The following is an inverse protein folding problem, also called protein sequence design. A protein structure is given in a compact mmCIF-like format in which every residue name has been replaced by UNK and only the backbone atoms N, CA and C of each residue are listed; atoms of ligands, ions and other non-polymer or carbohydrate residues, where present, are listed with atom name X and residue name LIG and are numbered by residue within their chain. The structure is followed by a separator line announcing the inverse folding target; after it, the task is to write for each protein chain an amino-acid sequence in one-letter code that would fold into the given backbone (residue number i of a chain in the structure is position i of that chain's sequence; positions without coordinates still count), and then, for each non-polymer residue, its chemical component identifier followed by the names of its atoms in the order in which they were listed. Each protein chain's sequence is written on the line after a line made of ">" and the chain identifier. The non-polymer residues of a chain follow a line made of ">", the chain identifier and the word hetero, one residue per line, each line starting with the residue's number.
data_IF_541741250179
#
_entry.id   IF_541741250179
#
_cell.length_a   1.000
_cell.length_b   1.000
_cell.length_c   1.000
_cell.angle_alpha   90.00
_cell.angle_beta   90.00
_cell.angle_gamma   90.00
#
_symmetry.space_group_name_H-M   'P 1'
#
loop_
_entity.id
_entity.type
_entity.pdbx_description
1 polymer ?
#
# COMPACT_ATOMS: atom_id res chain seq x y z
N UNK A 1 3.90 22.47 16.10
CA UNK A 1 4.48 22.72 16.58
C UNK A 1 5.01 21.57 17.53
N UNK A 2 6.03 21.15 17.21
CA UNK A 2 6.75 19.97 17.61
C UNK A 2 7.14 20.90 19.04
N UNK A 3 6.67 20.09 20.52
CA UNK A 3 7.53 20.63 21.43
C UNK A 3 8.34 19.28 21.73
N UNK A 4 9.55 19.74 22.12
CA UNK A 4 11.45 19.10 22.00
C UNK A 4 10.82 18.37 23.62
N UNK A 5 11.06 17.12 23.46
CA UNK A 5 11.53 16.62 24.69
C UNK A 5 12.64 16.88 25.24
N UNK A 6 12.57 17.45 26.37
CA UNK A 6 14.41 18.50 26.55
C UNK A 6 15.38 17.27 27.02
N UNK A 7 16.00 17.43 26.48
CA UNK A 7 17.24 16.67 26.14
C UNK A 7 18.17 16.18 27.62
N UNK A 8 17.80 17.26 28.45
CA UNK A 8 18.28 17.05 29.92
C UNK A 8 17.67 16.11 30.96
N UNK A 9 16.42 15.70 30.41
CA UNK A 9 15.94 14.64 30.94
C UNK A 9 17.01 13.39 30.70
N UNK A 10 17.11 12.34 29.54
CA UNK A 10 17.84 11.83 29.20
C UNK A 10 19.42 11.88 29.87
N UNK A 11 19.75 13.01 29.49
CA UNK A 11 21.34 13.21 30.26
C UNK A 11 21.12 13.12 31.40
N UNK A 12 20.40 13.29 32.42
CA UNK A 12 20.05 13.15 33.69
C UNK A 12 20.03 11.94 34.19
N UNK A 13 19.06 11.34 33.33
CA UNK A 13 19.18 9.37 33.75
C UNK A 13 20.34 9.12 33.54
N UNK A 14 21.41 9.10 32.18
CA UNK A 14 21.95 8.50 32.33
C UNK A 14 23.74 8.45 33.08
N UNK A 15 23.54 10.49 33.77
CA UNK A 15 24.25 10.41 35.35
C UNK A 15 24.35 9.99 35.90
N UNK A 16 23.02 9.84 36.39
CA UNK A 16 22.15 9.14 37.51
C UNK A 16 22.87 7.36 37.62
N UNK A 17 22.44 6.86 36.35
CA UNK A 17 23.41 5.30 36.00
C UNK A 17 24.09 5.36 36.22
N UNK A 18 25.12 5.94 35.75
CA UNK A 18 26.62 6.26 35.92
C UNK A 18 27.13 6.08 37.56
N UNK A 19 26.34 6.80 37.91
CA UNK A 19 26.81 7.16 39.31
C UNK A 19 26.69 6.17 40.43
N UNK A 20 25.55 5.13 40.06
CA UNK A 20 25.14 4.06 40.96
C UNK A 20 26.59 2.75 40.50
N UNK A 21 26.95 3.02 39.51
CA UNK A 21 28.01 1.44 39.17
C UNK A 21 29.06 1.91 39.52
N UNK A 22 29.80 2.58 41.17
CA UNK A 22 31.14 3.04 41.47
C UNK A 22 30.48 1.93 42.87
N UNK A 23 30.37 1.15 42.80
CA UNK A 23 30.21 -0.44 43.81
C UNK A 23 29.83 -1.90 43.44
N UNK A 24 29.30 -1.72 42.11
CA UNK A 24 28.45 -2.88 41.75
C UNK A 24 29.01 -3.62 41.14
N UNK A 25 29.57 -5.30 42.16
CA UNK A 25 30.00 -6.48 40.92
C UNK A 25 29.72 -6.53 39.49
N UNK A 26 30.55 -7.16 39.07
CA UNK A 26 30.32 -7.12 37.48
C UNK A 26 28.62 -7.74 36.83
N UNK A 27 28.01 -8.56 37.41
CA UNK A 27 27.10 -9.28 37.59
C UNK A 27 25.89 -8.34 38.03
N UNK A 28 25.93 -7.53 38.42
CA UNK A 28 24.83 -6.61 38.87
C UNK A 28 25.07 -5.45 37.90
N UNK A 29 25.91 -4.94 36.99
CA UNK A 29 26.12 -4.24 36.09
C UNK A 29 25.45 -4.42 34.78
N UNK A 30 26.25 -6.20 34.41
CA UNK A 30 25.54 -6.56 33.26
C UNK A 30 23.57 -6.65 33.28
N UNK A 31 23.24 -7.35 34.42
CA UNK A 31 22.21 -7.28 34.36
C UNK A 31 21.19 -5.69 34.58
N UNK A 32 21.49 -4.47 34.84
CA UNK A 32 21.53 -3.25 34.92
C UNK A 32 21.13 -2.68 33.19
N UNK A 33 22.60 -3.31 32.31
CA UNK A 33 22.42 -2.71 30.77
C UNK A 33 21.40 -3.58 29.67
N UNK A 34 21.39 -4.92 30.58
CA UNK A 34 20.46 -5.91 29.88
C UNK A 34 18.59 -5.40 30.22
N UNK A 35 18.34 -4.82 31.52
CA UNK A 35 17.51 -3.65 31.54
C UNK A 35 17.10 -2.46 31.13
N UNK A 36 17.87 -2.00 30.70
CA UNK A 36 17.87 -0.63 29.92
C UNK A 36 17.53 -0.88 28.51
N UNK A 37 18.09 -2.63 27.95
CA UNK A 37 18.04 -2.08 27.05
C UNK A 37 16.68 -2.58 26.22
N UNK A 38 15.68 -3.36 27.33
CA UNK A 38 14.66 -4.36 27.13
C UNK A 38 13.59 -3.35 27.23
N UNK A 39 14.34 -2.35 28.31
CA UNK A 39 12.77 -1.00 28.06
C UNK A 39 12.82 0.20 27.25
N UNK A 40 14.51 0.33 26.73
CA UNK A 40 14.26 0.98 25.36
C UNK A 40 13.61 0.33 24.18
N UNK A 41 14.26 -1.30 24.02
CA UNK A 41 13.30 -1.73 23.26
C UNK A 41 11.34 -1.96 22.84
N UNK A 42 10.91 -2.13 24.38
CA UNK A 42 9.80 -1.80 24.58
C UNK A 42 9.23 -0.82 24.23
N UNK A 43 10.09 0.25 24.64
CA UNK A 43 9.85 1.84 24.06
C UNK A 43 10.12 2.10 22.72
N UNK A 44 10.25 1.66 21.98
CA UNK A 44 10.52 1.96 20.80
C UNK A 44 9.45 1.07 19.74
N UNK A 45 9.39 -0.06 20.19
CA UNK A 45 8.32 -0.87 19.79
C UNK A 45 6.91 -0.25 19.98
N UNK A 46 6.55 0.00 21.36
CA UNK A 46 5.08 0.95 22.15
C UNK A 46 4.81 2.01 20.69
N UNK A 47 6.17 2.73 20.63
CA UNK A 47 5.92 4.41 19.86
C UNK A 47 5.92 3.67 18.28
N UNK A 48 6.02 2.62 18.24
CA UNK A 48 6.23 2.26 16.55
C UNK A 48 4.25 1.79 16.72
N UNK A 49 3.74 0.92 17.03
CA UNK A 49 2.53 1.25 17.46
C UNK A 49 2.01 2.28 17.53
N UNK A 50 1.87 2.96 18.71
CA UNK A 50 1.28 3.99 18.73
C UNK A 50 1.56 5.28 17.37
N UNK A 51 2.35 5.12 16.57
CA UNK A 51 2.55 5.73 15.45
C UNK A 51 1.68 4.88 13.82
N UNK A 52 1.81 3.63 14.09
CA UNK A 52 0.65 3.11 13.16
C UNK A 52 -0.47 3.43 13.65
N UNK A 53 -0.96 3.65 14.83
CA UNK A 53 -2.23 4.02 15.42
C UNK A 53 -2.66 5.43 14.81
N UNK A 54 -1.74 6.38 14.69
CA UNK A 54 -1.65 7.71 14.47
C UNK A 54 -2.42 7.89 12.68
N UNK A 55 -3.58 7.27 12.44
CA UNK A 55 -3.75 7.85 10.62
C UNK A 55 -4.37 8.96 11.18
N UNK A 56 -3.46 9.99 9.90
CA UNK A 56 -3.90 11.76 9.99
C UNK A 56 -5.41 12.01 9.75
N UNK A 57 -5.98 12.70 10.64
CA UNK A 57 -7.60 13.01 10.52
C UNK A 57 -8.00 13.31 9.17
N UNK A 58 -6.60 13.54 8.35
CA UNK A 58 -7.26 13.76 6.96
C UNK A 58 -7.59 12.60 6.11
N UNK A 59 -6.86 11.38 6.39
CA UNK A 59 -7.56 10.47 5.42
C UNK A 59 -8.96 9.85 5.67
N UNK A 60 -9.14 9.98 7.07
CA UNK A 60 -10.83 9.52 7.28
C UNK A 60 -11.84 10.73 6.62
N UNK A 61 -10.90 12.09 6.84
CA UNK A 61 -12.46 13.25 6.66
C UNK A 61 -12.45 12.78 4.69
N UNK A 62 -11.24 12.42 4.19
CA UNK A 62 -10.88 12.47 2.55
C UNK A 62 -11.95 11.02 1.80
N UNK A 63 -11.56 9.59 3.16
CA UNK A 63 -12.65 8.71 2.72
C UNK A 63 -14.18 8.86 3.00
N UNK A 64 -14.36 9.73 3.68
CA UNK A 64 -16.21 9.79 4.04
C UNK A 64 -16.46 11.22 3.05
N UNK A 65 -15.93 12.14 2.27
CA UNK A 65 -15.98 12.74 1.57
C UNK A 65 -16.38 11.84 0.10
N UNK A 66 -14.91 11.12 -0.30
CA UNK A 66 -15.41 10.06 -1.19
C UNK A 66 -16.29 8.99 -1.33
N UNK A 67 -17.25 8.84 -0.36
CA UNK A 67 -18.14 7.73 -0.18
C UNK A 67 -19.39 8.25 -0.63
N UNK A 68 -19.46 9.39 -0.54
CA UNK A 68 -20.65 10.38 -1.29
C UNK A 68 -20.79 10.23 -2.65
N UNK A 69 -19.76 9.89 -3.29
CA UNK A 69 -19.92 9.73 -4.73
C UNK A 69 -19.65 8.61 -5.56
N UNK A 70 -19.81 7.42 -4.85
CA UNK A 70 -20.07 6.14 -5.32
C UNK A 70 -20.64 5.98 -5.99
N UNK A 71 -20.69 4.95 -7.08
CA UNK A 71 -21.58 4.41 -7.60
C UNK A 71 -23.37 3.88 -6.98
N UNK A 72 -24.41 3.97 -7.43
CA UNK A 72 -25.48 3.55 -6.38
C UNK A 72 -25.55 2.21 -5.95
N UNK A 73 -25.50 1.60 -4.83
CA UNK A 73 -25.39 0.77 -4.52
C UNK A 73 -25.21 0.09 -3.29
N UNK A 74 -24.74 -0.93 -2.46
CA UNK A 74 -24.46 -1.66 -1.46
C UNK A 74 -22.61 -1.46 -1.18
N UNK A 75 -22.24 -1.23 -0.36
CA UNK A 75 -20.64 -1.22 -0.22
C UNK A 75 -20.16 -2.80 0.47
N UNK A 76 -20.07 -3.47 -0.32
CA UNK A 76 -19.77 -5.02 -0.07
C UNK A 76 -18.74 -5.08 0.52
N UNK A 77 -17.22 -3.99 0.28
CA UNK A 77 -15.72 -4.42 0.28
C UNK A 77 -15.44 -2.56 0.55
N UNK A 78 -14.20 -2.31 1.27
CA UNK A 78 -14.10 -1.19 1.57
C UNK A 78 -12.18 -1.24 2.17
N UNK A 79 -11.14 -0.79 1.83
CA UNK A 79 -10.37 -0.81 2.05
C UNK A 79 -9.58 0.55 2.45
N UNK A 80 -10.63 1.63 2.35
CA UNK A 80 -10.14 3.21 2.23
C UNK A 80 -9.05 3.41 3.23
N UNK A 81 -9.04 2.64 4.59
CA UNK A 81 -8.19 2.49 5.67
C UNK A 81 -6.61 1.61 5.46
N UNK A 82 -7.09 1.24 4.49
CA UNK A 82 -5.84 0.29 4.32
C UNK A 82 -5.45 -0.99 4.88
N UNK A 83 -7.08 -1.52 5.72
CA UNK A 83 -6.87 -2.35 6.74
C UNK A 83 -7.53 -3.79 6.28
N UNK A 84 -8.50 -3.68 5.38
CA UNK A 84 -9.27 -4.48 4.96
C UNK A 84 -7.98 -5.95 4.13
N UNK A 85 -8.54 -7.41 4.44
CA UNK A 85 -8.20 -8.28 3.92
C UNK A 85 -7.99 -8.20 2.54
N UNK A 86 -7.04 -8.41 1.73
CA UNK A 86 -7.10 -8.83 0.08
C UNK A 86 -8.19 -9.83 -0.20
N UNK A 87 -8.69 -9.38 -1.32
CA UNK A 87 -9.57 -10.30 -2.15
C UNK A 87 -8.60 -11.15 -2.93
N UNK A 88 -8.66 -12.47 -3.01
CA UNK A 88 -8.25 -13.46 -3.72
C UNK A 88 -8.86 -14.40 -4.49
N UNK A 89 -8.80 -14.07 -5.70
CA UNK A 89 -8.81 -15.70 -7.13
C UNK A 89 -9.41 -16.70 -6.78
N UNK A 90 -9.66 -17.47 -7.09
CA UNK A 90 -9.71 -19.06 -6.91
C UNK A 90 -9.27 -19.71 -7.91
N UNK A 91 -9.44 -19.34 -9.69
CA UNK A 91 -9.34 -19.68 -10.33
C UNK A 91 -7.64 -19.00 -11.10
N UNK A 92 -6.89 -17.93 -10.56
CA UNK A 92 -6.32 -17.09 -10.56
C UNK A 92 -5.19 -17.00 -9.81
N UNK A 93 -3.87 -16.41 -10.11
CA UNK A 93 -2.99 -16.68 -8.97
C UNK A 93 -3.06 -15.15 -8.99
N UNK A 94 -3.81 -14.45 -8.12
CA UNK A 94 -4.44 -12.72 -8.63
C UNK A 94 -4.73 -12.46 -7.04
N UNK A 95 -4.29 -11.74 -6.18
CA UNK A 95 -5.27 -11.23 -5.03
C UNK A 95 -5.20 -9.59 -5.52
N UNK A 96 -6.11 -8.79 -4.67
CA UNK A 96 -6.04 -7.41 -4.79
C UNK A 96 -7.11 -6.68 -3.77
N UNK A 97 -6.79 -5.41 -3.26
CA UNK A 97 -7.33 -4.46 -2.58
C UNK A 97 -8.25 -3.14 -3.08
N UNK A 98 -9.34 -3.23 -3.70
CA UNK A 98 -9.75 -2.07 -4.44
C UNK A 98 -10.00 -1.36 -3.07
N UNK A 99 -10.19 -0.21 -3.25
CA UNK A 99 -10.47 0.69 -2.34
C UNK A 99 -12.11 0.77 -1.70
N UNK A 100 -13.09 0.50 -2.98
CA UNK A 100 -14.28 0.00 -3.07
C UNK A 100 -14.75 -0.74 -3.83
N UNK A 101 -15.67 -1.93 -3.11
CA UNK A 101 -16.65 -2.79 -4.15
C UNK A 101 -18.11 -2.37 -3.46
N UNK A 102 -18.89 -1.93 -4.72
CA UNK A 102 -20.27 -1.47 -4.62
C UNK A 102 -20.62 -2.49 -5.54
N UNK A 103 -21.81 -3.25 -4.74
CA UNK A 103 -22.92 -4.11 -5.12
C UNK A 103 -24.06 -3.31 -5.80
N UNK A 104 -24.54 -3.10 -7.21
CA UNK A 104 -25.38 -2.41 -8.18
C UNK A 104 -26.45 -3.07 -7.45
N UNK A 105 -28.21 -2.75 -8.14
CA UNK A 105 -29.02 -3.14 -7.54
C UNK A 105 -29.51 -3.95 -8.48
N UNK A 106 -28.84 -4.30 -9.47
CA UNK A 106 -28.84 -5.54 -10.28
C UNK A 106 -28.35 -6.90 -9.93
N UNK A 107 -27.25 -6.34 -8.63
CA UNK A 107 -26.02 -7.47 -8.08
C UNK A 107 -24.58 -7.84 -8.96
N UNK A 108 -24.61 -6.71 -9.70
CA UNK A 108 -23.34 -6.47 -10.37
C UNK A 108 -21.86 -5.71 -9.21
N UNK A 109 -21.02 -6.41 -9.25
CA UNK A 109 -19.74 -5.42 -8.40
C UNK A 109 -18.88 -4.77 -9.15
N UNK A 110 -19.08 -3.38 -8.86
CA UNK A 110 -18.66 -2.39 -9.44
C UNK A 110 -17.44 -1.95 -8.83
N UNK A 111 -16.08 -2.24 -9.02
CA UNK A 111 -14.89 -1.55 -8.31
C UNK A 111 -14.71 -0.43 -8.35
N UNK A 112 -13.95 0.24 -7.29
CA UNK A 112 -13.59 1.44 -7.36
C UNK A 112 -12.41 2.09 -6.99
N UNK A 113 -11.27 2.42 -7.59
CA UNK A 113 -10.15 3.10 -7.03
C UNK A 113 -9.87 4.30 -7.43
N UNK A 114 -9.43 4.89 -5.89
CA UNK A 114 -8.90 6.26 -5.37
C UNK A 114 -7.75 6.60 -6.23
N UNK A 115 -7.36 7.48 -6.59
CA UNK A 115 -5.96 8.44 -7.05
C UNK A 115 -5.65 9.63 -6.93
N UNK A 116 -5.35 10.04 -5.57
CA UNK A 116 -5.14 11.47 -5.70
C UNK A 116 -4.27 12.23 -6.02
N UNK A 117 -4.07 11.76 -7.06
CA UNK A 117 -3.03 12.48 -8.21
C UNK A 117 -4.47 13.50 -9.26
N UNK A 118 -3.92 14.54 -10.04
CA UNK A 118 -4.88 14.75 -10.84
C UNK A 118 -4.03 14.64 -12.15
N UNK A 119 -5.33 14.31 -13.71
CA UNK A 119 -4.44 13.93 -14.76
C UNK A 119 -5.36 14.60 -15.46
N UNK A 120 -4.90 14.62 -16.62
CA UNK A 120 -5.21 15.96 -17.90
C UNK A 120 -6.71 15.29 -18.69
N UNK A 121 -6.55 14.33 -19.64
CA UNK A 121 -7.68 13.95 -20.38
C UNK A 121 -7.78 12.51 -20.24
N UNK A 122 -6.96 11.50 -19.76
CA UNK A 122 -7.13 10.26 -20.09
C UNK A 122 -6.43 9.43 -18.62
N UNK A 123 -7.49 8.33 -18.16
CA UNK A 123 -6.94 7.40 -17.25
C UNK A 123 -5.13 6.85 -17.38
N UNK A 124 -4.62 6.76 -16.37
CA UNK A 124 -3.32 6.00 -16.45
C UNK A 124 -3.59 4.65 -17.33
N UNK A 125 -2.76 4.45 -18.53
CA UNK A 125 -2.90 2.70 -18.53
C UNK A 125 -2.53 2.38 -17.27
N UNK A 126 -1.65 2.39 -16.58
CA UNK A 126 -1.21 1.27 -15.02
C UNK A 126 -2.44 1.28 -14.12
N UNK A 127 -3.27 2.45 -13.98
CA UNK A 127 -4.51 2.53 -13.17
C UNK A 127 -5.42 1.71 -13.79
N UNK A 128 -5.47 1.65 -15.04
CA UNK A 128 -6.72 1.04 -15.82
C UNK A 128 -6.12 -0.64 -15.78
N UNK A 129 -5.24 -0.68 -16.09
CA UNK A 129 -4.46 -1.93 -15.64
C UNK A 129 -4.92 -3.01 -14.47
N UNK A 130 -4.79 -2.22 -12.85
CA UNK A 130 -4.70 -2.47 -12.02
C UNK A 130 -7.09 -2.52 -11.85
N UNK A 131 -7.46 -1.56 -12.21
CA UNK A 131 -9.04 -1.72 -12.36
C UNK A 131 -9.28 -3.31 -13.15
N UNK A 132 -8.68 -3.55 -13.82
CA UNK A 132 -9.14 -4.81 -14.88
C UNK A 132 -8.80 -6.24 -13.84
N UNK A 133 -7.28 -5.76 -13.07
CA UNK A 133 -7.23 -6.89 -12.20
C UNK A 133 -8.27 -7.27 -11.52
N UNK A 134 -8.80 -6.46 -11.14
CA UNK A 134 -10.11 -6.47 -9.84
C UNK A 134 -11.27 -6.90 -10.58
N UNK A 135 -11.43 -6.50 -11.89
CA UNK A 135 -12.84 -6.88 -12.64
C UNK A 135 -12.44 -8.88 -12.85
N UNK A 136 -11.16 -9.12 -12.64
CA UNK A 136 -10.73 -11.03 -13.14
C UNK A 136 -11.16 -11.38 -11.56
N UNK A 137 -11.10 -10.65 -10.40
CA UNK A 137 -11.06 -11.20 -9.28
C UNK A 137 -12.43 -11.34 -8.65
N UNK A 138 -13.45 -9.93 -9.29
CA UNK A 138 -14.28 -10.03 -8.91
C UNK A 138 -15.93 -10.99 -9.78
N UNK A 139 -15.00 -11.25 -10.90
CA UNK A 139 -16.10 -12.24 -11.94
C UNK A 139 -15.48 -13.92 -11.35
N UNK A 140 -14.33 -13.95 -10.50
CA UNK A 140 -14.41 -15.14 -9.59
C UNK A 140 -15.15 -15.35 -8.53
N UNK A 141 -15.12 -13.83 -8.42
CA UNK A 141 -15.90 -14.09 -6.77
C UNK A 141 -17.37 -14.07 -6.59
N UNK A 142 -18.29 -13.62 -7.99
CA UNK A 142 -19.64 -12.81 -7.87
C UNK A 142 -19.97 -14.26 -8.81
N UNK A 143 -21.27 -14.05 -8.51
CA UNK A 143 -22.26 -15.19 -9.65
C UNK A 143 -22.69 -13.82 -10.95
N UNK A 144 -22.15 -12.63 -10.91
CA UNK A 144 -22.44 -11.95 -12.01
C UNK A 144 -21.09 -11.13 -12.29
N UNK A 145 -20.61 -10.64 -13.20
CA UNK A 145 -19.21 -10.18 -13.80
C UNK A 145 -19.38 -8.96 -13.56
N UNK A 146 -18.14 -8.16 -13.46
CA UNK A 146 -18.37 -6.23 -13.49
C UNK A 146 -18.60 -6.26 -14.55
N UNK A 147 -19.55 -5.08 -14.79
CA UNK A 147 -19.63 -4.71 -16.33
C UNK A 147 -19.07 -3.46 -16.73
N UNK A 148 -18.30 -2.77 -15.32
CA UNK A 148 -17.77 -1.39 -15.35
C UNK A 148 -16.93 -1.42 -13.89
N UNK A 149 -16.03 -0.17 -13.66
CA UNK A 149 -15.89 0.01 -12.60
C UNK A 149 -14.89 1.60 -12.57
N UNK A 150 -14.82 2.46 -11.28
CA UNK A 150 -14.61 3.68 -11.40
C UNK A 150 -12.92 3.88 -10.75
N UNK A 151 -12.34 4.74 -11.98
CA UNK A 151 -11.26 5.18 -11.22
C UNK A 151 -11.67 6.90 -11.57
N UNK A 152 -11.18 6.74 -9.86
CA UNK A 152 -11.54 8.66 -9.41
C UNK A 152 -9.99 9.08 -9.37
N UNK A 153 -9.63 10.43 -10.01
CA UNK A 153 -8.93 11.07 -9.75
C UNK A 153 -9.35 12.30 -8.77
N UNK A 154 -7.99 12.86 -8.23
CA UNK A 154 -8.57 14.17 -7.94
C UNK A 154 -9.09 15.17 -8.60
N UNK A 155 -9.11 15.12 -9.91
CA UNK A 155 -10.17 16.40 -10.56
C UNK A 155 -11.20 15.50 -11.37
N UNK A 156 -11.23 14.44 -11.84
CA UNK A 156 -12.37 13.66 -12.77
C UNK A 156 -12.31 11.78 -12.36
N UNK A 157 -13.45 11.59 -12.70
CA UNK A 157 -13.63 9.94 -12.44
C UNK A 157 -13.54 9.60 -13.92
N UNK A 158 -13.43 8.30 -14.17
CA UNK A 158 -13.33 7.54 -15.33
C UNK A 158 -14.05 6.57 -15.26
N UNK A 159 -14.83 6.13 -15.92
CA UNK A 159 -15.78 4.65 -15.92
C UNK A 159 -14.91 3.83 -17.37
N UNK A 160 -14.47 2.49 -16.32
CA UNK A 160 -14.24 1.91 -17.33
C UNK A 160 -14.38 0.26 -17.66
N UNK A 161 -15.24 0.22 -18.81
CA UNK A 161 -15.70 -0.78 -19.20
C UNK A 161 -14.92 -2.30 -19.29
N UNK A 162 -15.56 -3.02 -18.30
CA UNK A 162 -15.18 -5.04 -18.35
C UNK A 162 -15.35 -5.05 -19.50
N UNK A 163 -14.33 -5.53 -20.60
CA UNK A 163 -14.29 -6.11 -21.93
C UNK A 163 -13.63 -7.53 -21.92
N UNK A 164 -14.08 -8.40 -22.54
CA UNK A 164 -12.99 -9.58 -23.06
C UNK A 164 -11.85 -9.33 -23.38
N UNK A 165 -11.73 -8.08 -24.23
CA UNK A 165 -9.70 -7.48 -24.79
C UNK A 165 -9.39 -7.14 -23.31
N UNK A 166 -9.84 -6.69 -22.40
CA UNK A 166 -9.25 -6.09 -21.28
C UNK A 166 -8.78 -7.71 -20.23
N UNK A 167 -9.58 -7.85 -20.13
CA UNK A 167 -9.37 -9.42 -19.69
C UNK A 167 -8.84 -10.31 -19.78
N UNK A 168 -8.32 -10.93 -21.63
CA UNK A 168 -7.33 -11.66 -21.98
C UNK A 168 -5.89 -10.48 -21.67
N UNK A 169 -6.07 -9.20 -21.85
CA UNK A 169 -4.90 -8.48 -21.48
C UNK A 169 -4.61 -8.70 -19.94
N UNK A 170 -5.07 -8.73 -18.82
CA UNK A 170 -4.68 -9.11 -17.54
C UNK A 170 -3.44 -10.68 -17.89
N UNK A 171 -5.17 -11.94 -18.54
CA UNK A 171 -4.21 -13.12 -18.54
C UNK A 171 -3.38 -13.18 -18.91
N UNK A 172 -3.07 -13.07 -20.11
CA UNK A 172 -1.54 -12.55 -20.53
C UNK A 172 -0.31 -11.90 -20.09
N UNK A 173 -0.64 -11.43 -19.12
CA UNK A 173 0.16 -10.78 -18.32
C UNK A 173 0.42 -11.56 -16.92
N UNK A 174 -0.61 -12.53 -16.77
CA UNK A 174 -0.25 -12.99 -15.47
C UNK A 174 0.43 -14.58 -16.15
N UNK A 175 0.70 -14.70 -16.85
CA UNK A 175 0.87 -15.70 -17.88
C UNK A 175 2.40 -15.57 -17.86
N UNK A 176 2.70 -13.93 -18.66
CA UNK A 176 4.40 -13.41 -19.05
C UNK A 176 4.83 -13.30 -17.64
N UNK A 177 4.13 -13.45 -16.24
CA UNK A 177 4.75 -13.19 -14.85
C UNK A 177 5.26 -14.57 -14.53
N UNK A 178 4.37 -15.65 -14.71
CA UNK A 178 4.44 -17.07 -14.28
C UNK A 178 5.85 -18.04 -15.01
N UNK A 179 5.63 -17.27 -16.52
CA UNK A 179 6.92 -17.38 -17.31
C UNK A 179 8.42 -17.08 -16.82
N UNK A 180 8.43 -16.08 -15.71
CA UNK A 180 9.59 -15.35 -15.40
C UNK A 180 10.41 -16.46 -14.42
N UNK A 181 11.09 -16.59 -14.47
CA UNK A 181 12.35 -17.09 -13.67
C UNK A 181 13.01 -16.85 -13.58
N UNK A 182 14.48 -17.37 -12.72
CA UNK A 182 15.74 -16.97 -12.65
C UNK A 182 16.53 -16.81 -13.92
N UNK A 183 16.47 -18.02 -15.32
CA UNK A 183 16.94 -18.30 -16.06
C UNK A 183 15.69 -17.15 -17.40
N UNK A 184 14.90 -17.01 -17.12
CA UNK A 184 14.02 -16.19 -18.34
C UNK A 184 13.69 -14.77 -17.23
N UNK A 185 14.46 -13.96 -16.91
CA UNK A 185 13.78 -12.83 -16.47
C UNK A 185 12.84 -12.32 -17.34
N UNK A 186 11.98 -10.89 -16.86
CA UNK A 186 11.46 -10.72 -17.43
C UNK A 186 12.00 -9.38 -18.39
N UNK A 187 11.56 -9.53 -19.54
CA UNK A 187 12.27 -8.13 -20.67
C UNK A 187 12.14 -6.92 -20.10
N UNK A 188 12.83 -6.40 -20.01
CA UNK A 188 13.63 -4.79 -19.59
C UNK A 188 12.99 -3.68 -20.36
N UNK A 189 12.07 -2.98 -19.84
CA UNK A 189 11.09 -1.78 -20.47
C UNK A 189 12.12 -0.93 -21.08
N UNK A 190 11.96 0.10 -21.79
CA UNK A 190 12.90 1.44 -21.75
C UNK A 190 11.79 1.88 -20.78
N UNK A 191 12.70 2.86 -20.03
CA UNK A 191 12.48 3.46 -19.18
C UNK A 191 12.71 5.24 -19.50
N UNK A 192 12.18 6.46 -19.05
CA UNK A 192 12.36 7.14 -19.25
C UNK A 192 13.36 7.60 -18.31
N UNK A 193 14.91 8.38 -18.74
CA UNK A 193 15.87 8.76 -17.95
C UNK A 193 15.59 9.35 -16.67
N UNK A 194 14.67 10.24 -16.65
CA UNK A 194 14.38 10.85 -15.54
C UNK A 194 13.62 9.62 -14.15
N UNK A 195 13.30 9.11 -14.91
CA UNK A 195 12.45 7.71 -13.79
C UNK A 195 13.75 6.74 -13.62
N UNK A 196 14.99 6.57 -14.19
CA UNK A 196 16.21 6.14 -13.97
C UNK A 196 16.75 6.60 -12.82
N UNK A 197 17.11 8.15 -13.16
CA UNK A 197 18.27 8.85 -11.99
C UNK A 197 17.13 9.10 -10.37
N UNK A 198 15.89 8.57 -10.74
CA UNK A 198 15.53 8.62 -8.90
C UNK A 198 14.73 6.80 -8.73
N UNK A 199 15.14 5.73 -9.51
CA UNK A 199 15.05 4.75 -9.07
C UNK A 199 16.05 4.23 -8.06
N UNK A 200 15.60 3.44 -7.30
CA UNK A 200 16.53 2.64 -6.13
C UNK A 200 17.44 1.51 -6.62
N UNK A 201 16.99 1.18 -7.49
CA UNK A 201 17.59 0.06 -8.47
C UNK A 201 18.43 0.29 -9.95
N UNK A 202 18.12 1.57 -10.15
CA UNK A 202 20.05 1.87 -11.40
C UNK A 202 20.96 1.44 -11.21
N UNK A 203 21.88 1.81 -9.63
CA UNK A 203 23.10 0.80 -10.02
C UNK A 203 23.20 -0.36 -10.53
N UNK A 204 22.09 -1.39 -10.22
CA UNK A 204 21.96 -2.99 -10.50
C UNK A 204 20.93 -3.31 -11.58
N UNK A 205 20.48 -2.34 -12.32
CA UNK A 205 19.76 -2.39 -13.81
C UNK A 205 20.30 -1.70 -14.65
N UNK A 206 20.32 -2.96 -15.51
CA UNK A 206 21.43 -2.78 -16.95
C UNK A 206 20.70 -1.79 -17.80
N UNK A 207 19.70 -1.45 -17.80
CA UNK A 207 19.23 -0.30 -18.51
C UNK A 207 19.77 1.07 -18.05
N UNK A 208 19.67 1.09 -16.54
CA UNK A 208 19.45 2.31 -15.60
C UNK A 208 21.13 3.39 -15.55
N UNK A 209 21.59 1.78 -15.99
CA UNK A 209 23.58 2.04 -16.15
C UNK A 209 23.91 2.74 -17.43
N UNK A 210 22.91 2.64 -18.43
CA UNK A 210 23.23 3.13 -19.86
C UNK A 210 22.35 5.17 -19.65
N UNK A 211 22.60 5.12 -18.40
CA UNK A 211 21.68 6.41 -18.86
C UNK A 211 22.21 7.69 -18.09
#
# INVERSE_FOLDING_TARGET
>A
MMRDVPLNLLTLFVVHLAAQTQGANSTSITLICLGAVMVVALGVLLLNEYRGRKRSPQSARTAKQDSRRLPEGEIVYQDADGTAEPLFATRYPLSGKPDYVVLSPEGAPIPVELKLTMIAETAQPQHVMQLAAYFVILEDLYDQPPMYGVLRYANQDFSIQYTDALKRKVLRRLQEMEDCDEHHPPALARQLPSKCQVCPFQPICPIGQRQ
#
